data_IF_005694993213
#
_entry.id   IF_005694993213
#
_cell.length_a   1.000
_cell.length_b   1.000
_cell.length_c   1.000
_cell.angle_alpha   90.00
_cell.angle_beta   90.00
_cell.angle_gamma   90.00
#
_symmetry.space_group_name_H-M   'P 1'
#
loop_
_entity.id
_entity.type
_entity.pdbx_description
1 polymer ?
#
# COMPACT_ATOMS: atom_id res chain seq x y z
N UNK A 1 18.17 25.46 -21.03
CA UNK A 1 17.60 24.31 -20.19
C UNK A 1 16.55 24.82 -19.48
N UNK A 2 16.02 23.89 -18.89
CA UNK A 2 14.63 24.43 -18.00
C UNK A 2 15.08 24.03 -16.69
N UNK A 3 14.82 24.91 -15.62
CA UNK A 3 15.70 24.43 -14.20
C UNK A 3 14.53 23.33 -13.81
N UNK A 4 14.79 21.87 -13.35
CA UNK A 4 13.92 21.23 -12.72
C UNK A 4 14.15 21.28 -11.58
N UNK A 5 13.20 22.14 -10.50
CA UNK A 5 13.00 22.16 -9.14
C UNK A 5 13.12 20.93 -8.61
N UNK A 6 14.21 20.71 -7.90
CA UNK A 6 14.09 19.45 -6.88
C UNK A 6 13.71 20.04 -5.41
N UNK A 7 12.97 19.95 -5.03
CA UNK A 7 12.22 20.32 -3.28
C UNK A 7 12.65 19.25 -2.51
N UNK A 8 14.09 19.22 -2.11
CA UNK A 8 14.35 18.74 -0.89
C UNK A 8 13.63 18.36 0.24
N UNK A 9 12.71 17.74 0.10
CA UNK A 9 11.64 17.37 1.49
C UNK A 9 12.52 16.66 2.63
N UNK A 10 12.75 17.23 3.53
CA UNK A 10 13.43 16.65 4.63
C UNK A 10 12.40 16.96 5.59
N UNK A 11 11.62 15.47 5.42
CA UNK A 11 10.59 15.34 6.20
C UNK A 11 10.80 14.60 7.59
N UNK A 12 10.28 15.19 8.61
CA UNK A 12 10.93 14.14 10.33
C UNK A 12 9.45 13.16 9.88
N UNK A 13 9.22 12.16 9.06
CA UNK A 13 8.14 11.72 9.29
C UNK A 13 8.55 10.23 10.47
N UNK A 14 7.24 9.89 11.07
CA UNK A 14 6.98 8.66 11.85
C UNK A 14 7.23 7.61 11.00
N UNK A 15 7.87 7.18 10.37
CA UNK A 15 8.54 6.60 8.69
C UNK A 15 7.70 5.48 9.74
N UNK A 16 6.79 4.52 8.60
CA UNK A 16 6.28 3.25 8.75
C UNK A 16 7.33 2.76 8.55
N UNK A 17 8.54 2.44 9.24
CA UNK A 17 9.34 1.36 9.23
C UNK A 17 8.98 0.18 8.94
N UNK A 18 8.72 -0.33 7.46
CA UNK A 18 8.22 -2.29 7.60
C UNK A 18 9.20 -2.86 8.02
N UNK A 19 8.55 -3.65 8.62
CA UNK A 19 9.18 -4.84 9.20
C UNK A 19 10.17 -5.68 8.62
N UNK A 20 11.41 -5.66 8.67
CA UNK A 20 13.01 -5.85 8.21
C UNK A 20 12.85 -7.80 8.72
N UNK A 21 12.58 -8.27 7.91
CA UNK A 21 12.41 -10.28 8.60
C UNK A 21 13.66 -10.56 7.93
N UNK A 22 14.34 -11.63 8.25
CA UNK A 22 15.37 -12.34 7.83
C UNK A 22 14.30 -13.66 7.49
N UNK A 23 15.47 -14.52 6.43
CA UNK A 23 15.08 -15.73 6.26
C UNK A 23 14.69 -16.73 6.94
N UNK A 24 15.24 -16.67 8.28
CA UNK A 24 14.41 -17.53 9.18
C UNK A 24 13.57 -17.10 9.70
N UNK A 25 13.07 -16.39 9.82
CA UNK A 25 11.26 -15.97 10.10
C UNK A 25 10.25 -16.25 9.54
N UNK A 26 10.82 -16.86 8.45
CA UNK A 26 9.79 -17.23 7.18
C UNK A 26 9.96 -18.92 7.50
N UNK A 27 10.40 -19.13 8.09
CA UNK A 27 10.47 -21.04 8.46
C UNK A 27 9.57 -21.29 9.84
N UNK A 28 8.75 -22.26 9.33
CA UNK A 28 7.98 -23.03 10.87
C UNK A 28 6.42 -23.31 9.72
N UNK A 29 5.46 -23.57 10.73
CA UNK A 29 4.18 -23.54 10.41
C UNK A 29 3.38 -22.12 10.26
N UNK A 30 2.91 -21.37 9.37
CA UNK A 30 2.47 -20.25 9.40
C UNK A 30 0.91 -20.63 8.58
N UNK A 31 0.02 -20.01 9.28
CA UNK A 31 -1.14 -20.29 9.60
C UNK A 31 -2.02 -18.89 9.21
N UNK A 32 -3.23 -18.79 8.18
CA UNK A 32 -3.63 -17.27 8.05
C UNK A 32 -4.86 -16.84 9.11
N UNK A 33 -4.74 -15.88 9.59
CA UNK A 33 -5.55 -15.39 10.45
C UNK A 33 -6.87 -15.24 9.85
N UNK A 34 -7.91 -15.66 9.86
CA UNK A 34 -9.05 -15.87 8.88
C UNK A 34 -10.32 -15.89 9.55
N UNK A 35 -10.69 -14.66 10.63
CA UNK A 35 -12.11 -14.71 11.27
C UNK A 35 -13.28 -14.23 10.03
N UNK A 36 -12.74 -14.06 8.97
CA UNK A 36 -13.93 -13.38 8.15
C UNK A 36 -13.92 -14.66 7.02
N UNK A 37 -12.92 -15.85 6.59
CA UNK A 37 -13.17 -16.34 5.62
C UNK A 37 -12.38 -15.38 4.57
N UNK A 38 -11.73 -14.49 4.15
CA UNK A 38 -11.77 -13.62 3.21
C UNK A 38 -9.74 -13.60 2.40
N UNK A 39 -9.60 -14.54 2.72
CA UNK A 39 -7.86 -14.88 2.06
C UNK A 39 -7.58 -14.50 1.19
N UNK A 40 -9.03 -14.76 0.44
CA UNK A 40 -8.53 -14.76 -1.17
C UNK A 40 -8.90 -13.23 -1.96
N UNK A 41 -9.71 -12.89 -1.10
CA UNK A 41 -10.07 -11.32 -1.48
C UNK A 41 -10.11 -9.96 -0.76
N UNK A 42 -8.99 -10.40 0.21
CA UNK A 42 -8.82 -9.39 0.98
C UNK A 42 -6.68 -8.81 0.69
N UNK A 43 -6.54 -7.65 0.16
CA UNK A 43 -5.41 -7.24 -0.13
C UNK A 43 -4.26 -7.87 0.53
N UNK A 44 -4.68 -7.73 1.89
CA UNK A 44 -3.83 -8.17 3.12
C UNK A 44 -3.91 -8.98 3.87
N UNK A 45 -3.18 -9.76 3.87
CA UNK A 45 -3.56 -11.60 4.41
C UNK A 45 -2.41 -11.42 5.98
N UNK A 46 -2.88 -12.11 7.29
CA UNK A 46 -1.86 -11.69 8.33
C UNK A 46 -1.83 -13.40 8.87
N UNK A 47 -0.56 -13.59 8.81
CA UNK A 47 0.08 -14.91 9.05
C UNK A 47 0.24 -15.01 10.64
N UNK A 48 -0.01 -15.76 11.64
CA UNK A 48 0.20 -16.39 12.53
C UNK A 48 1.14 -17.87 12.60
N UNK A 49 1.73 -17.86 13.57
CA UNK A 49 3.14 -19.17 13.69
C UNK A 49 2.58 -20.08 14.72
N UNK A 50 1.66 -19.51 15.52
CA UNK A 50 0.80 -20.29 16.21
C UNK A 50 -0.55 -19.79 16.39
N UNK A 51 -1.24 -21.13 16.53
CA UNK A 51 -3.06 -20.23 16.76
C UNK A 51 -3.84 -21.31 16.46
N UNK A 52 -5.46 -21.17 16.72
CA UNK A 52 -6.14 -21.84 16.92
C UNK A 52 -7.22 -21.41 16.12
N UNK A 53 -7.43 -20.59 14.89
CA UNK A 53 -8.73 -20.60 14.54
C UNK A 53 -8.75 -20.96 12.96
N UNK A 54 -10.05 -21.41 12.15
CA UNK A 54 -10.71 -22.28 10.92
C UNK A 54 -11.19 -20.81 10.36
N UNK A 55 -10.98 -21.04 8.68
CA UNK A 55 -10.66 -21.54 7.95
C UNK A 55 -9.24 -21.22 7.78
N UNK A 56 -8.08 -22.19 7.23
CA UNK A 56 -6.79 -21.62 7.57
C UNK A 56 -6.29 -22.23 5.73
N UNK A 57 -5.22 -21.44 5.16
CA UNK A 57 -4.49 -21.59 4.36
C UNK A 57 -2.99 -21.83 5.39
N UNK A 58 -2.60 -23.24 5.06
CA UNK A 58 -1.23 -23.11 5.98
C UNK A 58 -0.05 -22.84 4.99
N UNK A 59 1.12 -22.77 5.79
CA UNK A 59 2.06 -22.25 4.87
C UNK A 59 3.19 -23.08 5.61
N UNK A 60 3.74 -24.13 5.14
CA UNK A 60 5.05 -24.78 6.33
C UNK A 60 6.04 -24.64 5.37
N UNK A 61 7.12 -24.01 6.23
CA UNK A 61 8.76 -23.87 5.63
C UNK A 61 9.74 -24.54 6.20
N UNK A 62 10.40 -25.37 5.84
CA UNK A 62 10.97 -26.09 6.89
C UNK A 62 12.34 -26.70 6.03
N UNK A 63 13.25 -26.53 6.23
CA UNK A 63 14.82 -26.64 5.80
C UNK A 63 14.80 -26.13 4.18
N UNK A 64 14.24 -25.15 4.01
CA UNK A 64 14.70 -24.98 2.13
C UNK A 64 13.34 -25.06 1.06
N UNK A 65 12.28 -26.42 2.43
CA UNK A 65 11.57 -26.65 1.35
C UNK A 65 10.13 -26.18 1.73
N UNK A 66 9.31 -25.95 0.58
CA UNK A 66 8.14 -24.88 1.19
C UNK A 66 6.81 -26.06 0.45
N UNK A 67 5.50 -25.43 1.22
CA UNK A 67 4.36 -26.83 1.29
C UNK A 67 3.15 -25.40 1.39
N UNK A 68 2.22 -25.35 0.60
CA UNK A 68 1.24 -24.48 0.65
C UNK A 68 -0.13 -25.01 0.45
N UNK A 69 -1.04 -25.35 1.95
CA UNK A 69 -2.26 -26.36 1.44
C UNK A 69 -3.59 -25.41 1.89
N UNK A 70 -5.00 -25.63 1.45
CA UNK A 70 -5.70 -25.29 1.66
C UNK A 70 -6.55 -26.31 2.33
N UNK A 71 -7.00 -25.59 3.83
CA UNK A 71 -7.76 -26.78 4.47
C UNK A 71 -9.39 -26.15 4.17
N UNK A 72 -10.34 -26.52 3.43
CA UNK A 72 -11.58 -26.23 2.99
C UNK A 72 -12.69 -27.04 4.29
N UNK A 73 -13.29 -26.28 5.22
CA UNK A 73 -14.57 -27.12 6.04
C UNK A 73 -15.75 -26.68 5.98
N UNK A 74 -16.27 -26.69 4.84
CA UNK A 74 -18.10 -27.16 4.89
C UNK A 74 -18.54 -28.65 4.50
N UNK A 75 -18.94 -29.15 5.84
CA UNK A 75 -19.69 -30.50 5.79
C UNK A 75 -19.35 -31.62 4.54
N UNK A 76 -18.97 -33.27 5.05
CA UNK A 76 -18.62 -33.85 4.28
C UNK A 76 -17.22 -33.99 3.88
N UNK A 77 -16.43 -35.53 4.21
CA UNK A 77 -15.25 -36.25 4.77
C UNK A 77 -14.42 -35.10 3.91
N UNK A 78 -13.21 -34.50 5.08
CA UNK A 78 -12.37 -33.84 5.04
C UNK A 78 -11.16 -34.20 3.46
N UNK A 79 -11.52 -33.14 2.68
CA UNK A 79 -11.06 -32.87 1.36
C UNK A 79 -9.83 -32.56 1.25
N UNK A 80 -8.71 -33.05 2.34
CA UNK A 80 -7.63 -32.18 2.01
C UNK A 80 -7.06 -32.18 0.64
N UNK A 81 -6.73 -30.93 -0.06
CA UNK A 81 -6.41 -30.74 -1.26
C UNK A 81 -4.90 -30.41 -0.98
N UNK A 82 -4.24 -31.59 -1.46
CA UNK A 82 -2.81 -31.35 -1.62
C UNK A 82 -2.37 -30.77 -2.82
N UNK A 83 -2.10 -29.28 -3.04
CA UNK A 83 -1.53 -28.73 -4.24
C UNK A 83 -0.25 -28.91 -3.99
N UNK A 84 0.14 -30.17 -4.86
CA UNK A 84 1.59 -30.41 -5.74
C UNK A 84 2.53 -31.33 -5.22
N UNK A 85 2.90 -32.42 -6.19
CA UNK A 85 3.69 -33.21 -6.56
C UNK A 85 5.28 -32.39 -7.32
N UNK A 86 5.17 -31.20 -6.80
CA UNK A 86 6.21 -29.89 -7.86
C UNK A 86 7.04 -29.36 -6.62
N UNK A 87 8.08 -29.27 -6.64
CA UNK A 87 9.07 -28.08 -6.15
C UNK A 87 8.64 -27.05 -5.95
N UNK A 88 8.03 -26.61 -4.60
CA UNK A 88 7.69 -25.26 -4.30
C UNK A 88 8.82 -24.46 -3.56
N UNK A 89 9.38 -23.52 -3.28
CA UNK A 89 10.07 -22.77 -2.64
C UNK A 89 9.99 -21.27 -2.27
N UNK A 90 9.54 -20.96 -0.99
CA UNK A 90 10.00 -19.31 -0.53
C UNK A 90 11.16 -18.54 -1.15
N UNK A 91 10.77 -17.26 -1.32
CA UNK A 91 12.19 -17.11 -1.71
C UNK A 91 12.11 -14.88 -1.03
N UNK A 92 12.77 -14.60 -0.06
CA UNK A 92 13.05 -13.34 0.41
C UNK A 92 14.01 -12.69 -0.53
N UNK A 93 12.87 -11.78 -1.15
CA UNK A 93 13.91 -10.30 -1.76
C UNK A 93 13.55 -8.89 -1.83
N UNK A 94 14.53 -8.60 -1.52
CA UNK A 94 15.08 -6.88 -0.80
C UNK A 94 14.54 -6.09 -2.59
N UNK A 95 13.70 -5.37 -2.00
CA UNK A 95 13.54 -4.41 -3.15
C UNK A 95 13.67 -2.85 -3.14
N UNK A 96 13.41 -1.72 -3.48
CA UNK A 96 13.15 -0.34 -3.66
C UNK A 96 12.15 0.11 -2.65
N UNK A 97 11.41 -0.90 -2.25
CA UNK A 97 10.53 -0.67 -1.29
C UNK A 97 9.70 -1.42 0.10
N UNK A 98 10.79 -2.09 -0.24
CA UNK A 98 10.54 -2.97 0.99
C UNK A 98 11.21 -4.54 0.96
N UNK A 99 10.71 -5.50 1.59
CA UNK A 99 10.70 -6.84 1.66
C UNK A 99 9.47 -7.47 0.70
N UNK A 100 9.92 -8.71 -0.28
CA UNK A 100 8.62 -9.18 -0.72
C UNK A 100 9.01 -10.77 -0.81
N UNK A 101 8.13 -11.68 -0.14
CA UNK A 101 8.05 -13.16 0.09
C UNK A 101 7.54 -13.44 -1.81
N UNK A 102 8.21 -14.30 -2.42
CA UNK A 102 8.03 -14.42 -3.51
C UNK A 102 7.65 -16.20 -3.26
N UNK A 103 6.52 -16.87 -3.87
CA UNK A 103 6.29 -18.28 -3.84
C UNK A 103 6.76 -18.89 -5.26
N UNK A 104 7.26 -19.38 -5.24
CA UNK A 104 7.75 -20.34 -6.73
C UNK A 104 7.35 -21.63 -6.69
N UNK A 105 6.62 -22.29 -7.82
CA UNK A 105 6.15 -23.76 -8.24
C UNK A 105 7.20 -23.52 -9.09
N UNK A 106 8.09 -24.97 -8.99
CA UNK A 106 9.05 -25.21 -9.94
C UNK A 106 10.02 -23.69 -10.16
N UNK A 107 10.43 -23.42 -11.24
CA UNK A 107 11.19 -21.87 -11.18
C UNK A 107 10.36 -21.15 -12.56
N UNK A 108 8.86 -20.78 -11.54
CA UNK A 108 8.15 -19.64 -12.00
C UNK A 108 7.46 -19.30 -11.05
N UNK A 109 7.48 -17.95 -10.21
CA UNK A 109 7.01 -17.38 -9.66
C UNK A 109 5.57 -17.37 -9.44
N UNK A 110 4.43 -17.91 -8.41
CA UNK A 110 2.91 -18.08 -8.88
C UNK A 110 2.11 -16.76 -7.87
N UNK A 111 3.17 -16.60 -6.87
CA UNK A 111 2.08 -15.87 -6.26
C UNK A 111 3.65 -14.53 -5.51
N UNK A 112 3.07 -13.30 -5.41
CA UNK A 112 4.37 -12.54 -4.44
C UNK A 112 3.45 -11.31 -3.73
N UNK A 113 4.11 -11.63 -2.37
CA UNK A 113 3.56 -10.46 -1.19
C UNK A 113 4.66 -9.90 -0.46
N UNK A 114 4.03 -8.68 -0.19
CA UNK A 114 4.60 -7.46 0.56
C UNK A 114 4.96 -7.81 1.99
N UNK A 115 5.68 -7.71 2.62
CA UNK A 115 6.27 -7.37 4.33
C UNK A 115 5.48 -6.45 4.77
N UNK A 116 4.35 -6.13 5.15
CA UNK A 116 3.79 -5.05 5.44
C UNK A 116 4.40 -4.94 7.06
N UNK A 117 4.23 -5.79 8.06
CA UNK A 117 4.18 -5.92 9.37
C UNK A 117 5.02 -7.37 10.18
N UNK A 118 5.67 -7.37 10.83
CA UNK A 118 5.88 -8.38 11.27
C UNK A 118 6.39 -8.19 12.86
N UNK A 119 5.50 -9.19 13.81
CA UNK A 119 5.99 -8.90 15.33
C UNK A 119 5.91 -10.34 16.08
N UNK A 120 6.97 -9.83 16.73
CA UNK A 120 7.77 -11.28 17.87
C UNK A 120 7.22 -10.77 18.81
N UNK A 121 6.07 -10.88 19.45
CA UNK A 121 5.58 -10.87 20.84
C UNK A 121 4.89 -11.85 21.09
N UNK A 122 5.22 -12.63 21.86
CA UNK A 122 4.36 -14.05 22.27
C UNK A 122 3.89 -15.30 21.62
N UNK A 123 3.22 -14.53 20.18
CA UNK A 123 3.07 -15.23 19.07
C UNK A 123 3.50 -14.42 17.71
N UNK A 124 4.18 -15.26 16.99
CA UNK A 124 5.12 -14.71 15.71
C UNK A 124 3.59 -14.34 14.91
N UNK A 125 3.97 -12.76 14.44
CA UNK A 125 3.11 -12.44 13.85
C UNK A 125 3.08 -11.82 12.09
N UNK A 126 2.88 -12.09 10.77
CA UNK A 126 3.20 -11.54 9.82
C UNK A 126 2.25 -11.08 8.55
N UNK A 127 2.15 -9.94 8.41
CA UNK A 127 1.29 -9.30 7.77
C UNK A 127 1.63 -9.15 6.45
N UNK A 128 1.27 -9.63 5.41
CA UNK A 128 1.36 -9.46 4.47
C UNK A 128 0.15 -8.92 3.17
N UNK A 129 1.05 -8.16 2.29
CA UNK A 129 0.15 -8.05 0.93
C UNK A 129 0.69 -8.15 -0.20
N UNK A 130 -0.88 -9.00 -1.22
CA UNK A 130 -0.73 -9.80 -2.25
C UNK A 130 -0.61 -8.68 -3.49
N UNK A 131 0.17 -9.31 -4.54
CA UNK A 131 0.78 -8.02 -5.43
C UNK A 131 -0.12 -8.35 -6.70
N UNK A 132 -0.52 -9.94 -6.81
CA UNK A 132 -1.08 -10.25 -8.17
C UNK A 132 -2.39 -9.92 -8.69
N UNK A 133 -3.28 -9.02 -8.11
CA UNK A 133 -4.61 -8.48 -8.02
C UNK A 133 -4.46 -7.01 -8.20
N UNK A 134 -3.89 -6.09 -7.79
CA UNK A 134 -3.73 -4.84 -7.24
C UNK A 134 -3.70 -3.59 -8.88
N UNK A 135 -3.78 -4.49 -9.51
CA UNK A 135 -3.66 -3.76 -11.35
C UNK A 135 -4.41 -2.69 -11.27
N UNK A 136 -5.89 -2.53 -10.15
CA UNK A 136 -6.65 -1.66 -10.60
C UNK A 136 -6.24 -0.14 -9.77
N UNK A 137 -6.77 0.94 -10.37
CA UNK A 137 -6.39 2.32 -10.31
C UNK A 137 -6.63 2.68 -8.42
N UNK A 138 -6.28 1.76 -7.28
CA UNK A 138 -6.09 1.58 -6.07
C UNK A 138 -5.51 3.00 -5.47
N UNK A 139 -3.94 2.64 -6.00
CA UNK A 139 -3.45 4.12 -5.57
C UNK A 139 -3.95 5.12 -5.94
N UNK A 140 -4.43 5.62 -6.77
CA UNK A 140 -5.60 6.69 -7.45
C UNK A 140 -6.51 6.65 -6.82
N UNK A 141 -7.29 6.24 -6.82
CA UNK A 141 -8.17 6.51 -5.55
C UNK A 141 -8.31 6.49 -4.12
N UNK A 142 -7.24 5.78 -3.99
CA UNK A 142 -7.29 6.45 -2.36
C UNK A 142 -6.44 7.75 -2.21
N UNK A 143 -5.49 7.73 -3.20
CA UNK A 143 -4.98 9.20 -3.30
C UNK A 143 -6.17 10.34 -3.17
N UNK A 144 -6.61 10.27 -4.42
CA UNK A 144 -8.23 10.50 -4.59
C UNK A 144 -9.09 11.07 -3.32
N UNK A 145 -8.96 10.05 -2.75
CA UNK A 145 -9.96 10.10 -1.63
C UNK A 145 -9.01 11.00 -0.56
N UNK A 146 -7.69 10.82 -0.43
CA UNK A 146 -7.16 11.81 0.64
C UNK A 146 -7.04 12.67 0.82
N UNK A 147 -6.82 13.47 -0.77
CA UNK A 147 -7.10 14.77 -1.75
C UNK A 147 -8.41 15.62 -0.72
N UNK A 148 -9.90 14.86 -1.05
CA UNK A 148 -10.87 15.04 -0.80
C UNK A 148 -10.60 15.53 1.11
N UNK A 149 -10.23 14.40 1.73
CA UNK A 149 -10.10 14.54 3.09
C UNK A 149 -9.12 15.95 3.46
N UNK A 150 -8.15 16.00 2.93
CA UNK A 150 -7.33 17.06 3.12
C UNK A 150 -8.05 18.54 2.64
N UNK A 151 -8.64 18.22 1.63
CA UNK A 151 -9.44 20.01 1.32
C UNK A 151 -10.68 19.99 2.31
N UNK A 152 -11.32 18.97 2.61
CA UNK A 152 -12.62 18.84 3.67
C UNK A 152 -11.85 19.48 5.07
N UNK A 153 -10.88 19.14 5.71
CA UNK A 153 -10.25 19.90 6.78
C UNK A 153 -9.98 20.70 6.75
N UNK A 154 -9.36 21.50 5.71
CA UNK A 154 -8.59 22.55 5.41
C UNK A 154 -10.11 23.53 5.53
N UNK A 155 -11.53 23.11 4.89
CA UNK A 155 -12.19 24.06 4.98
C UNK A 155 -13.40 23.91 6.37
N UNK A 156 -13.09 22.69 7.38
CA UNK A 156 -13.79 22.78 8.52
C UNK A 156 -12.82 23.70 9.24
N UNK A 157 -11.95 23.73 9.11
CA UNK A 157 -10.62 25.01 10.02
C UNK A 157 -11.00 26.33 10.13
N UNK A 158 -11.93 26.57 9.15
CA UNK A 158 -12.03 28.36 8.74
C UNK A 158 -13.86 28.21 8.85
N UNK A 159 -14.57 27.37 9.01
CA UNK A 159 -16.13 27.52 9.31
C UNK A 159 -16.22 27.55 11.16
N UNK A 160 -16.24 29.02 11.56
CA UNK A 160 -16.47 28.50 13.28
C UNK A 160 -17.73 27.97 13.58
N UNK A 161 -17.65 27.61 14.32
CA UNK A 161 -18.87 26.64 15.74
C UNK A 161 -20.37 26.80 14.84
N UNK A 162 -20.85 28.08 14.56
CA UNK A 162 -22.15 28.68 14.21
C UNK A 162 -22.71 28.27 12.84
N UNK A 163 -22.26 27.84 12.43
CA UNK A 163 -22.94 27.48 10.81
C UNK A 163 -22.75 25.83 10.23
N UNK A 164 -23.71 25.31 10.58
CA UNK A 164 -23.69 23.79 10.38
C UNK A 164 -24.40 23.14 8.99
N UNK A 165 -23.75 24.30 7.98
CA UNK A 165 -23.62 23.85 6.33
C UNK A 165 -23.07 22.71 5.98
N UNK A 166 -23.70 21.52 5.59
CA UNK A 166 -23.45 20.41 5.36
C UNK A 166 -21.96 20.71 4.14
N UNK A 167 -20.85 19.95 4.49
CA UNK A 167 -19.68 20.26 3.82
C UNK A 167 -19.64 19.63 2.02
N UNK A 168 -20.07 18.81 2.41
CA UNK A 168 -20.37 18.04 1.21
C UNK A 168 -21.34 18.69 -0.15
N UNK A 169 -22.32 19.46 0.70
CA UNK A 169 -23.47 20.50 -0.42
C UNK A 169 -22.24 21.31 -1.03
N UNK A 170 -21.24 22.33 0.12
CA UNK A 170 -20.24 22.69 -0.85
C UNK A 170 -19.27 22.41 -1.55
N UNK A 171 -18.86 21.60 -1.21
CA UNK A 171 -17.71 20.97 -2.19
C UNK A 171 -18.46 20.13 -3.36
N UNK A 172 -19.72 19.78 -3.43
CA UNK A 172 -20.10 19.12 -4.64
C UNK A 172 -21.29 21.09 -5.35
N UNK A 173 -21.14 22.27 -4.96
CA UNK A 173 -21.80 23.05 -5.69
C UNK A 173 -20.55 24.08 -6.28
N UNK A 174 -19.34 23.34 -5.81
CA UNK A 174 -17.41 24.04 -6.53
C UNK A 174 -18.08 23.56 -8.08
N UNK A 175 -17.64 24.66 -8.90
CA UNK A 175 -17.29 24.32 -10.32
C UNK A 175 -15.53 23.63 -10.28
N UNK A 176 -15.78 22.50 -11.57
CA UNK A 176 -13.86 22.01 -11.42
C UNK A 176 -13.28 22.80 -11.82
N UNK A 177 -12.88 24.09 -11.94
CA UNK A 177 -11.49 24.92 -11.90
C UNK A 177 -11.68 25.52 -9.98
N UNK A 178 -12.60 25.45 -9.59
CA UNK A 178 -12.34 26.09 -8.41
C UNK A 178 -11.80 24.59 -7.60
N UNK A 179 -12.16 23.84 -7.75
CA UNK A 179 -11.93 22.37 -7.27
C UNK A 179 -10.44 22.11 -7.41
N UNK A 180 -9.95 22.17 -8.87
CA UNK A 180 -8.82 22.33 -9.14
C UNK A 180 -7.90 22.91 -8.38
N UNK A 181 -8.24 24.40 -8.18
CA UNK A 181 -7.57 25.61 -7.88
C UNK A 181 -7.02 25.21 -5.84
N UNK A 182 -8.00 23.86 -5.12
CA UNK A 182 -8.39 24.16 -3.40
C UNK A 182 -7.68 22.66 -3.45
N UNK A 183 -6.72 21.77 -4.44
CA UNK A 183 -6.27 20.66 -4.11
C UNK A 183 -4.88 20.74 -4.17
N UNK A 184 -4.56 19.36 -2.83
CA UNK A 184 -3.71 19.51 -2.63
C UNK A 184 -2.33 19.37 -3.95
N UNK A 185 -1.24 19.77 -3.32
CA UNK A 185 0.14 19.43 -4.05
C UNK A 185 0.52 17.95 -4.02
N UNK A 186 0.36 17.46 -4.46
CA UNK A 186 0.67 15.91 -5.08
C UNK A 186 2.34 15.72 -5.21
N UNK A 187 3.00 15.16 -4.24
CA UNK A 187 4.61 14.90 -4.55
C UNK A 187 4.84 13.05 -4.78
N UNK A 188 5.55 12.72 -5.39
CA UNK A 188 5.94 11.27 -5.33
C UNK A 188 7.33 11.04 -5.87
N UNK A 189 7.93 11.08 -4.55
CA UNK A 189 9.38 10.08 -4.56
C UNK A 189 10.15 11.89 -4.55
N UNK A 190 9.45 12.64 -4.46
CA UNK A 190 10.38 13.98 -4.34
C UNK A 190 9.82 15.19 -5.48
N UNK A 191 9.31 14.51 -6.48
CA UNK A 191 8.61 15.10 -7.68
C UNK A 191 7.35 15.18 -7.77
N UNK A 192 7.28 16.74 -7.89
CA UNK A 192 6.13 17.22 -7.70
C UNK A 192 4.82 16.80 -9.42
N UNK A 193 3.77 16.35 -9.05
CA UNK A 193 3.09 15.19 -10.08
C UNK A 193 1.77 16.36 -10.15
N UNK A 194 1.59 16.63 -11.74
CA UNK A 194 0.32 17.94 -11.42
C UNK A 194 -0.34 16.59 -12.41
N UNK A 195 -0.57 15.75 -13.19
CA UNK A 195 -1.46 14.96 -13.55
C UNK A 195 -1.71 13.55 -12.49
N UNK A 196 -2.32 13.70 -12.24
CA UNK A 196 -2.72 12.50 -11.22
C UNK A 196 -3.20 11.13 -12.05
N UNK A 197 -3.30 11.24 -13.20
CA UNK A 197 -3.16 9.88 -14.36
C UNK A 197 -2.17 9.06 -14.10
N UNK A 198 -1.07 9.43 -13.81
CA UNK A 198 0.07 8.94 -13.57
C UNK A 198 0.32 7.72 -12.38
N UNK A 199 -0.71 8.66 -11.36
CA UNK A 199 -1.07 7.26 -10.27
C UNK A 199 -1.81 6.39 -10.62
N UNK A 200 -2.53 5.99 -12.05
CA UNK A 200 -3.24 5.10 -12.36
C UNK A 200 -1.95 3.96 -13.13
N UNK A 201 -0.82 4.18 -12.98
CA UNK A 201 -0.05 3.31 -13.44
C UNK A 201 1.17 2.37 -12.63
N UNK A 202 1.14 3.19 -10.94
CA UNK A 202 1.97 2.93 -10.36
C UNK A 202 1.10 2.01 -9.06
N UNK A 203 1.61 0.98 -8.58
CA UNK A 203 0.77 -0.02 -7.65
C UNK A 203 0.92 0.02 -6.06
N UNK A 204 -0.06 0.23 -5.49
CA UNK A 204 -0.16 0.57 -3.84
C UNK A 204 0.73 -0.23 -3.32
N UNK A 205 0.74 -1.24 -3.74
CA UNK A 205 1.75 -2.28 -2.96
C UNK A 205 3.18 -2.33 -2.73
N UNK A 206 3.67 -1.14 -4.12
CA UNK A 206 4.96 -0.86 -4.23
C UNK A 206 4.95 0.46 -3.20
N UNK A 207 4.03 1.48 -3.01
CA UNK A 207 4.07 2.18 -2.33
C UNK A 207 4.36 1.92 -0.65
N UNK A 208 5.76 2.77 -0.35
CA UNK A 208 6.56 2.63 1.20
C UNK A 208 5.62 3.50 1.95
N UNK A 209 5.24 4.95 1.55
CA UNK A 209 4.41 6.11 2.36
C UNK A 209 3.45 6.72 1.99
N UNK A 210 2.65 6.83 2.51
CA UNK A 210 2.08 7.43 2.35
C UNK A 210 1.38 9.04 3.20
N UNK A 211 1.90 9.78 3.53
CA UNK A 211 1.36 10.84 4.47
C UNK A 211 1.02 12.48 4.22
N UNK A 212 0.42 13.32 4.44
CA UNK A 212 0.19 14.26 4.29
C UNK A 212 0.02 15.47 5.43
N UNK A 213 -0.05 16.72 4.94
CA UNK A 213 0.03 17.95 5.06
C UNK A 213 -1.56 18.76 5.26
N UNK A 214 -2.34 19.40 6.41
CA UNK A 214 -2.95 20.71 6.27
C UNK A 214 -2.45 21.90 5.59
N UNK A 215 -2.87 22.63 5.07
CA UNK A 215 -2.73 23.71 4.29
C UNK A 215 -2.69 24.69 5.97
N UNK A 216 -2.72 24.55 6.94
CA UNK A 216 -2.14 25.49 8.38
C UNK A 216 -0.64 24.63 8.65
N UNK A 217 -0.84 23.61 8.53
CA UNK A 217 0.38 22.68 8.52
C UNK A 217 1.65 23.58 8.19
N UNK A 218 1.16 23.53 6.76
CA UNK A 218 2.28 23.70 5.25
C UNK A 218 2.36 25.33 5.87
N UNK A 219 1.65 26.43 5.91
CA UNK A 219 1.73 27.65 6.28
C UNK A 219 2.50 27.61 7.17
N UNK A 220 2.58 26.95 8.00
CA UNK A 220 3.73 27.43 9.13
C UNK A 220 5.06 26.60 9.12
N UNK A 221 5.20 26.23 7.81
CA UNK A 221 6.66 25.79 7.53
C UNK A 221 6.88 26.23 5.87
N UNK A 222 5.97 27.25 5.05
CA UNK A 222 6.56 27.48 3.66
C UNK A 222 5.89 29.20 3.83
N UNK A 223 5.52 29.68 4.88
CA UNK A 223 4.68 31.01 4.54
C UNK A 223 3.79 31.58 3.44
N UNK A 224 3.77 30.74 2.44
CA UNK A 224 2.40 30.48 1.86
C UNK A 224 1.51 29.26 2.29
N UNK A 225 0.39 29.77 2.15
CA UNK A 225 -0.90 28.47 2.02
C UNK A 225 -0.89 27.91 0.91
N UNK A 226 -0.46 26.90 0.64
CA UNK A 226 -0.70 25.69 -0.17
C UNK A 226 -1.62 24.97 0.40
N UNK A 227 -2.63 24.35 -0.04
CA UNK A 227 -4.28 23.89 0.12
C UNK A 227 -3.70 22.71 0.62
N UNK A 228 -2.74 22.11 1.42
CA UNK A 228 -2.22 20.91 1.67
C UNK A 228 -1.56 20.42 0.77
N UNK A 229 -0.53 19.12 1.28
CA UNK A 229 0.33 18.78 0.59
C UNK A 229 -0.14 16.83 0.87
N UNK A 230 0.70 16.55 -0.14
CA UNK A 230 0.38 14.62 -0.19
C UNK A 230 1.57 14.33 -0.80
N UNK A 231 2.40 13.49 -0.15
CA UNK A 231 3.53 13.23 -0.43
C UNK A 231 3.60 11.30 -0.19
N UNK A 232 4.23 11.07 -1.38
CA UNK A 232 3.99 9.55 -1.53
C UNK A 232 5.19 9.04 -2.05
N UNK A 233 5.71 7.91 -1.43
CA UNK A 233 6.93 7.42 -1.14
C UNK A 233 6.13 6.13 -1.96
N UNK A 234 7.63 5.58 -2.90
CA UNK A 234 7.05 4.15 -3.91
C UNK A 234 8.25 3.74 -4.70
N UNK A 235 8.49 2.94 -5.36
CA UNK A 235 9.38 2.16 -5.92
C UNK A 235 10.02 3.00 -6.91
N UNK A 236 10.99 3.58 -6.70
CA UNK A 236 11.78 4.86 -7.53
C UNK A 236 11.81 3.95 -9.05
N UNK A 237 12.43 2.74 -9.32
CA UNK A 237 12.64 1.78 -10.24
C UNK A 237 11.65 2.09 -11.23
N UNK A 238 10.28 1.65 -11.07
CA UNK A 238 8.66 2.07 -11.01
C UNK A 238 8.49 2.92 -11.85
N UNK A 239 8.65 3.90 -11.04
CA UNK A 239 8.63 5.35 -10.90
C UNK A 239 9.14 6.18 -12.29
N UNK A 240 10.27 5.36 -12.09
CA UNK A 240 10.85 6.56 -13.10
C UNK A 240 10.80 5.78 -14.56
N UNK A 241 10.17 4.45 -14.70
CA UNK A 241 9.82 3.92 -15.73
C UNK A 241 8.19 4.33 -16.60
N UNK A 242 7.65 4.91 -15.46
CA UNK A 242 6.11 5.34 -15.71
C UNK A 242 6.22 7.17 -16.09
N UNK A 243 7.36 7.61 -15.54
CA UNK A 243 7.17 9.13 -15.20
C UNK A 243 8.19 9.59 -16.78
N UNK A 244 8.75 8.13 -17.23
CA UNK A 244 9.56 8.87 -18.51
C UNK A 244 8.31 8.55 -20.04
N UNK A 245 7.41 7.41 -19.51
CA UNK A 245 6.28 7.38 -20.19
C UNK A 245 5.84 8.36 -20.35
N UNK A 246 4.94 9.10 -19.33
CA UNK A 246 4.29 9.96 -19.15
C UNK A 246 4.68 11.49 -19.54
N UNK A 247 5.98 11.71 -19.40
CA UNK A 247 6.81 12.87 -20.27
C UNK A 247 7.51 12.50 -21.83
N UNK A 248 7.22 11.71 -22.11
CA UNK A 248 6.59 11.40 -23.30
C UNK A 248 5.11 11.00 -24.67
N UNK A 249 4.23 11.10 -23.82
CA UNK A 249 3.14 11.15 -24.43
C UNK A 249 2.77 12.87 -24.11
N UNK A 250 3.46 13.71 -23.01
CA UNK A 250 2.66 14.72 -22.77
C UNK A 250 3.75 16.31 -23.33
N UNK A 251 4.58 15.55 -25.18
CA UNK A 251 5.27 16.43 -25.36
C UNK A 251 5.21 16.15 -27.12
#
# INVERSE_FOLDING_TARGET
MKPRLIIFFTFILSSISFAQIDEKDIYGDWKTDNTENLYYYADTITFIKTGVSYPRVIWNYNKGKFKSRSEEIFSSPYIVGYRSDKEEKLKLINTDYGQVIEHHVRDKVREKYKVIEFENVDEANLKLMRFDKLTDNKLYNYVDSLAKKVVRDNFNEHLDESNSISVDTTLSNLSNKEIIEIEPLIIINGYVVKDKKLLKELLLVETSDISFLTSRQTAAIYGKSLNGIIVIRTSEKRFKQVWKKFEKETK
#
